data_IF_696722687650
#
_entry.id   IF_696722687650
#
_cell.length_a   1.000
_cell.length_b   1.000
_cell.length_c   1.000
_cell.angle_alpha   90.00
_cell.angle_beta   90.00
_cell.angle_gamma   90.00
#
_symmetry.space_group_name_H-M   'P 1'
#
loop_
_entity.id
_entity.type
_entity.pdbx_description
1 polymer ?
#
# COMPACT_ATOMS: atom_id res chain seq x y z
N UNK A 1 66.23 -22.15 -29.69
CA UNK A 1 64.90 -22.74 -30.12
C UNK A 1 63.85 -22.13 -29.16
N UNK A 2 62.64 -21.29 -28.99
CA UNK A 2 61.65 -21.09 -30.60
C UNK A 2 60.58 -22.22 -30.11
N UNK A 3 59.94 -21.16 -29.26
CA UNK A 3 58.21 -21.23 -29.15
C UNK A 3 57.80 -23.21 -29.14
N UNK A 4 56.63 -22.81 -27.94
CA UNK A 4 54.92 -22.48 -28.41
C UNK A 4 54.24 -22.55 -27.37
N UNK A 5 52.98 -21.21 -27.76
CA UNK A 5 51.82 -20.84 -26.75
C UNK A 5 51.33 -22.24 -25.98
N UNK A 6 50.36 -22.58 -25.22
CA UNK A 6 48.73 -22.46 -25.21
C UNK A 6 48.03 -21.92 -24.16
N UNK A 7 46.96 -20.81 -24.80
CA UNK A 7 46.27 -20.37 -24.03
C UNK A 7 44.98 -21.33 -23.52
N UNK A 8 44.76 -21.27 -22.07
CA UNK A 8 43.89 -22.07 -21.72
C UNK A 8 42.90 -21.30 -21.13
N UNK A 9 42.01 -20.89 -21.17
CA UNK A 9 40.40 -20.48 -21.09
C UNK A 9 40.18 -20.34 -19.42
N UNK A 10 39.97 -19.24 -18.94
CA UNK A 10 39.41 -18.86 -18.01
C UNK A 10 37.53 -19.31 -18.80
N UNK A 11 37.32 -20.54 -17.47
CA UNK A 11 35.71 -20.43 -17.95
C UNK A 11 35.16 -19.23 -17.10
N UNK A 12 33.99 -18.98 -17.53
CA UNK A 12 33.94 -17.72 -16.75
C UNK A 12 32.36 -18.50 -15.83
N UNK A 13 32.59 -17.96 -14.72
CA UNK A 13 31.58 -18.72 -13.69
C UNK A 13 29.89 -18.64 -14.35
N UNK A 14 29.20 -19.78 -14.17
CA UNK A 14 27.91 -20.30 -14.47
C UNK A 14 27.55 -18.64 -14.66
N UNK A 15 26.89 -18.08 -15.95
CA UNK A 15 25.80 -17.44 -16.13
C UNK A 15 24.74 -18.51 -15.61
N UNK A 16 24.03 -18.62 -14.33
CA UNK A 16 23.06 -19.60 -13.64
C UNK A 16 22.07 -18.58 -14.65
N UNK A 17 21.62 -18.55 -15.74
CA UNK A 17 20.12 -18.79 -16.04
C UNK A 17 19.32 -19.36 -15.65
N UNK A 18 18.31 -18.37 -14.88
CA UNK A 18 17.59 -19.04 -14.05
C UNK A 18 15.91 -20.06 -14.64
N UNK A 19 16.01 -21.14 -14.44
CA UNK A 19 14.75 -22.02 -16.21
C UNK A 19 14.03 -20.98 -16.44
N UNK A 20 13.68 -20.35 -17.55
CA UNK A 20 12.78 -20.41 -18.62
C UNK A 20 11.08 -21.35 -17.85
N UNK A 21 10.65 -20.57 -16.97
CA UNK A 21 9.67 -21.72 -15.96
C UNK A 21 9.40 -20.88 -15.16
N UNK A 22 9.12 -19.38 -14.20
CA UNK A 22 9.11 -18.88 -13.04
C UNK A 22 7.45 -18.99 -14.49
N UNK A 23 6.44 -19.49 -14.44
CA UNK A 23 5.25 -19.48 -13.83
C UNK A 23 4.44 -17.81 -13.46
N UNK A 24 4.63 -17.26 -14.59
CA UNK A 24 3.54 -16.27 -13.09
C UNK A 24 2.77 -16.82 -12.21
N UNK A 25 3.11 -16.79 -11.20
CA UNK A 25 1.89 -16.88 -10.27
C UNK A 25 1.39 -15.50 -10.19
N UNK A 26 0.39 -16.40 -10.98
CA UNK A 26 -0.95 -15.04 -10.88
C UNK A 26 -0.88 -14.93 -9.41
N UNK A 27 -0.36 -14.01 -8.68
CA UNK A 27 -0.72 -13.11 -7.59
C UNK A 27 -2.34 -13.06 -7.48
N UNK A 28 -2.83 -13.92 -7.27
CA UNK A 28 -4.64 -14.57 -7.00
C UNK A 28 -4.66 -12.73 -6.13
N UNK A 29 -5.25 -11.94 -6.23
CA UNK A 29 -5.59 -10.84 -5.82
C UNK A 29 -6.16 -11.66 -4.23
N UNK A 30 -5.86 -11.87 -3.11
CA UNK A 30 -5.74 -12.20 -1.57
C UNK A 30 -7.30 -11.23 -1.40
N UNK A 31 -7.88 -11.62 -2.17
CA UNK A 31 -9.64 -10.84 -2.17
C UNK A 31 -10.02 -12.04 -0.54
N UNK A 32 -9.98 -11.27 0.55
CA UNK A 32 -10.37 -11.80 1.71
C UNK A 32 -10.98 -10.51 3.19
N UNK A 33 -9.66 -10.00 2.95
CA UNK A 33 -9.86 -9.30 4.26
C UNK A 33 -9.61 -7.21 3.64
N UNK A 34 -11.08 -6.75 3.24
CA UNK A 34 -11.27 -5.76 3.62
C UNK A 34 -11.56 -5.47 4.63
N UNK A 35 -11.46 -4.42 5.57
CA UNK A 35 -12.07 -3.63 6.94
C UNK A 35 -12.03 -2.84 6.17
N UNK A 36 -13.41 -3.16 7.28
CA UNK A 36 -14.94 -1.92 7.11
C UNK A 36 -14.91 -1.56 8.58
N UNK A 37 -15.13 -0.63 9.09
CA UNK A 37 -16.05 0.13 10.12
C UNK A 37 -17.06 -0.88 9.99
N UNK A 38 -17.66 -1.16 11.95
CA UNK A 38 -18.74 -1.70 12.22
C UNK A 38 -20.31 -1.27 11.42
N UNK A 39 -20.57 -2.52 11.01
CA UNK A 39 -22.03 -2.54 10.29
C UNK A 39 -21.86 -2.66 8.97
N UNK A 40 -20.49 -2.44 8.47
CA UNK A 40 -20.31 -2.78 6.80
C UNK A 40 -20.82 -2.12 5.78
N UNK A 41 -20.14 -0.88 6.58
CA UNK A 41 -20.54 0.71 5.85
C UNK A 41 -19.21 0.41 4.45
N UNK A 42 -20.08 0.64 3.27
CA UNK A 42 -19.22 0.52 2.09
C UNK A 42 -18.64 1.79 1.37
N UNK A 43 -19.81 2.76 1.53
CA UNK A 43 -19.55 3.84 1.12
C UNK A 43 -18.60 4.39 2.47
N UNK A 44 -17.38 5.25 2.30
CA UNK A 44 -16.43 5.90 2.57
C UNK A 44 -17.00 7.71 2.87
N UNK A 45 -17.69 7.93 1.43
CA UNK A 45 -17.86 9.30 1.62
C UNK A 45 -18.75 9.43 3.28
N UNK A 46 -19.59 8.16 3.77
CA UNK A 46 -20.67 8.49 4.65
C UNK A 46 -19.87 8.27 6.02
N UNK A 47 -18.43 7.73 6.01
CA UNK A 47 -18.18 7.91 7.01
C UNK A 47 -18.01 8.77 8.01
N UNK A 48 -18.23 8.79 8.90
CA UNK A 48 -18.38 9.80 10.25
C UNK A 48 -16.86 9.36 10.85
N UNK A 49 -16.50 10.77 11.82
CA UNK A 49 -14.97 10.41 12.31
C UNK A 49 -14.85 9.30 13.40
N UNK A 50 -16.31 8.74 14.29
CA UNK A 50 -16.39 7.58 14.59
C UNK A 50 -16.06 6.05 14.18
N UNK A 51 -16.81 6.61 12.94
CA UNK A 51 -16.72 5.02 12.47
C UNK A 51 -15.23 4.89 11.75
N UNK A 52 -14.30 6.32 11.00
CA UNK A 52 -13.06 6.03 10.95
C UNK A 52 -12.22 5.54 12.50
N UNK A 53 -12.66 5.81 13.84
CA UNK A 53 -11.97 5.16 14.77
C UNK A 53 -11.69 3.97 14.90
N UNK A 54 -13.00 3.65 15.22
CA UNK A 54 -13.83 1.81 15.10
C UNK A 54 -12.85 1.23 13.64
N UNK A 55 -12.73 1.54 12.61
CA UNK A 55 -12.24 1.18 11.69
C UNK A 55 -10.94 1.12 11.99
N UNK A 56 -10.10 2.29 12.44
CA UNK A 56 -8.59 2.11 13.02
C UNK A 56 -8.28 1.12 13.50
N UNK A 57 -9.18 1.27 14.79
CA UNK A 57 -9.24 -0.06 16.07
C UNK A 57 -8.82 -1.60 15.79
N UNK A 58 -9.31 -1.88 14.51
CA UNK A 58 -9.35 -3.46 14.28
C UNK A 58 -7.95 -3.70 13.69
N UNK A 59 -7.58 -2.83 12.93
CA UNK A 59 -6.17 -3.31 12.44
C UNK A 59 -4.69 -2.41 13.28
N UNK A 60 -5.12 -1.54 13.92
CA UNK A 60 -3.86 -0.37 14.46
C UNK A 60 -4.35 -0.06 15.58
N UNK A 61 -4.36 -0.91 17.08
CA UNK A 61 -5.10 -0.43 18.22
C UNK A 61 -3.72 0.45 18.57
N UNK A 62 -3.58 1.77 18.47
CA UNK A 62 -2.85 2.62 19.09
C UNK A 62 -3.46 4.12 19.45
N UNK A 63 -4.07 4.32 21.02
CA UNK A 63 -5.19 5.29 21.11
C UNK A 63 -4.17 6.70 20.73
N UNK A 64 -3.20 6.72 20.93
CA UNK A 64 -2.54 8.56 20.94
C UNK A 64 -2.64 8.58 19.38
N UNK A 65 -2.68 7.36 18.53
CA UNK A 65 -2.77 8.08 17.18
C UNK A 65 -4.31 7.94 16.68
N UNK A 66 -5.40 7.47 17.22
CA UNK A 66 -6.77 7.63 16.76
C UNK A 66 -6.74 8.85 17.30
N UNK A 67 -6.58 10.04 18.29
CA UNK A 67 -7.04 10.94 19.09
C UNK A 67 -6.24 11.72 18.14
N UNK A 68 -5.54 11.72 17.63
CA UNK A 68 -4.99 13.09 16.66
C UNK A 68 -6.20 12.79 15.15
N UNK A 69 -6.47 11.78 14.69
CA UNK A 69 -7.20 11.48 13.79
C UNK A 69 -8.86 12.23 14.29
N UNK A 70 -8.87 12.01 15.61
CA UNK A 70 -10.37 12.38 16.41
C UNK A 70 -10.23 14.04 16.51
N UNK A 71 -8.82 14.79 16.85
CA UNK A 71 -9.13 15.99 17.24
C UNK A 71 -8.84 16.94 16.19
N UNK A 72 -8.39 16.36 14.86
CA UNK A 72 -8.76 16.40 13.56
C UNK A 72 -10.18 16.52 12.39
N UNK A 73 -11.02 16.10 13.63
CA UNK A 73 -12.35 15.64 13.21
C UNK A 73 -12.75 14.92 11.29
N UNK A 74 -11.50 14.48 11.38
CA UNK A 74 -11.31 13.55 9.81
C UNK A 74 -12.59 13.00 9.83
N UNK A 75 -13.58 12.92 8.47
CA UNK A 75 -14.62 12.37 8.12
C UNK A 75 -14.32 11.13 6.59
N UNK A 76 -15.07 10.80 6.10
CA UNK A 76 -14.72 9.71 5.17
C UNK A 76 -13.85 10.64 3.73
N UNK A 77 -14.87 11.66 3.59
CA UNK A 77 -14.30 12.44 2.88
C UNK A 77 -12.59 13.41 2.65
N UNK A 78 -12.29 13.76 3.95
CA UNK A 78 -11.31 13.98 4.11
C UNK A 78 -10.57 12.73 4.23
N UNK A 79 -10.61 11.41 4.58
CA UNK A 79 -9.86 10.36 4.55
C UNK A 79 -9.11 9.95 3.54
N UNK A 80 -9.53 10.38 2.18
CA UNK A 80 -9.45 10.31 0.81
C UNK A 80 -8.02 11.33 0.89
N UNK A 81 -8.32 12.15 1.28
CA UNK A 81 -7.64 13.70 1.09
C UNK A 81 -6.04 13.41 1.93
N UNK A 82 -6.36 12.95 2.70
CA UNK A 82 -5.40 12.59 4.14
C UNK A 82 -4.47 11.53 3.41
N UNK A 83 -4.92 10.91 2.76
CA UNK A 83 -4.29 8.85 2.66
C UNK A 83 -4.18 8.62 1.87
N UNK A 84 -4.89 8.84 0.67
CA UNK A 84 -5.11 8.62 -1.03
C UNK A 84 -4.63 9.64 -1.91
N UNK A 85 -5.21 10.88 -1.87
CA UNK A 85 -4.36 11.73 -2.78
C UNK A 85 -3.04 11.97 -2.91
N UNK A 86 -2.24 12.13 -4.09
CA UNK A 86 -1.52 12.55 -4.58
C UNK A 86 -0.49 13.61 -4.03
N UNK A 87 -1.38 14.97 -4.30
CA UNK A 87 -0.83 16.10 -4.15
C UNK A 87 -1.17 16.34 -2.51
N UNK A 88 -1.86 15.99 -1.39
CA UNK A 88 -2.52 16.68 -0.19
C UNK A 88 -1.69 15.61 0.99
N UNK A 89 -1.62 14.21 0.70
CA UNK A 89 -1.32 13.19 1.78
C UNK A 89 -0.12 13.38 2.56
N UNK A 90 0.68 13.49 1.27
CA UNK A 90 1.93 13.72 2.23
C UNK A 90 2.29 14.99 3.22
N UNK A 91 1.82 16.14 2.57
CA UNK A 91 1.69 17.28 3.54
C UNK A 91 0.96 17.08 4.63
N UNK A 92 -0.13 16.48 4.47
CA UNK A 92 -0.92 16.00 6.02
C UNK A 92 -0.59 15.33 6.57
N UNK A 93 0.07 13.95 6.21
CA UNK A 93 0.63 13.24 7.01
C UNK A 93 2.08 13.92 7.83
N UNK A 94 2.95 14.68 7.52
CA UNK A 94 3.79 15.73 7.68
C UNK A 94 3.10 16.79 8.91
N UNK A 95 2.10 17.14 8.65
CA UNK A 95 1.11 18.47 9.45
C UNK A 95 0.83 17.27 10.61
N UNK A 96 0.05 16.40 10.62
CA UNK A 96 -0.10 15.68 11.31
C UNK A 96 0.79 14.74 12.36
N UNK A 97 2.22 15.21 11.74
CA UNK A 97 3.16 13.79 13.07
C UNK A 97 2.83 12.54 12.58
N UNK A 98 2.02 12.05 11.70
CA UNK A 98 1.48 11.00 11.43
C UNK A 98 2.95 10.08 10.49
N UNK A 99 3.59 9.00 11.13
CA UNK A 99 5.32 8.31 10.99
C UNK A 99 4.37 8.17 9.29
N UNK A 100 5.59 7.76 8.45
CA UNK A 100 5.31 6.89 7.22
C UNK A 100 4.73 5.70 7.23
N UNK A 101 5.23 4.95 8.06
CA UNK A 101 5.10 3.31 8.57
C UNK A 101 3.29 3.32 8.99
N UNK A 102 2.86 4.67 9.66
CA UNK A 102 1.47 4.42 10.00
C UNK A 102 0.44 4.68 9.10
N UNK A 103 1.14 5.59 8.13
CA UNK A 103 0.72 6.48 6.86
C UNK A 103 0.54 5.54 5.44
N UNK A 104 1.65 4.55 5.64
CA UNK A 104 1.11 3.42 4.32
C UNK A 104 0.39 2.41 5.20
N UNK A 105 0.12 1.81 6.17
CA UNK A 105 0.04 1.00 6.84
C UNK A 105 -1.75 1.37 6.57
N UNK A 106 -2.55 2.73 6.95
CA UNK A 106 -3.51 3.44 6.53
C UNK A 106 -3.75 3.50 4.98
N UNK A 107 -3.32 4.15 4.18
CA UNK A 107 -3.06 4.02 2.78
C UNK A 107 -2.98 2.34 1.96
N UNK A 108 -2.71 1.39 2.70
CA UNK A 108 -2.61 0.38 2.06
C UNK A 108 -4.34 -0.07 2.64
N UNK A 109 -4.55 -0.23 3.78
CA UNK A 109 -5.92 -0.99 4.04
C UNK A 109 -6.60 -0.44 3.71
N UNK A 110 -6.95 1.07 3.59
CA UNK A 110 -7.78 2.16 2.95
C UNK A 110 -8.21 2.19 1.53
N UNK A 111 -7.12 2.19 0.61
CA UNK A 111 -6.75 1.75 -0.58
C UNK A 111 -8.00 0.81 -1.20
N UNK A 112 -7.77 -0.44 -0.46
CA UNK A 112 -8.65 -1.22 -0.94
C UNK A 112 -9.85 -1.14 -0.71
N UNK A 113 -10.11 -0.40 0.60
CA UNK A 113 -11.83 0.27 0.35
C UNK A 113 -12.20 0.77 -1.38
N UNK A 114 -11.55 1.87 -1.29
CA UNK A 114 -11.69 2.49 -2.07
C UNK A 114 -11.27 1.91 -3.72
N UNK A 115 -10.31 1.09 -3.61
CA UNK A 115 -10.29 0.10 -5.25
C UNK A 115 -11.46 -0.65 -5.49
N UNK A 116 -12.26 -0.88 -4.11
CA UNK A 116 -13.51 -1.76 -4.55
C UNK A 116 -14.86 -1.15 -4.66
N UNK A 117 -14.69 0.34 -4.54
CA UNK A 117 -16.10 1.08 -4.31
C UNK A 117 -15.69 2.02 -6.08
N UNK A 118 -14.89 2.59 -6.11
CA UNK A 118 -14.58 3.52 -7.59
C UNK A 118 -13.95 2.74 -8.48
N UNK A 119 -13.72 0.59 -8.21
CA UNK A 119 -12.92 0.20 -9.12
C UNK A 119 -11.47 0.37 -9.02
N UNK A 120 -10.75 -0.37 -10.00
CA UNK A 120 -9.19 -0.15 -10.62
C UNK A 120 -9.85 0.87 -12.04
N UNK A 121 -10.08 2.01 -11.72
CA UNK A 121 -9.89 2.94 -12.86
C UNK A 121 -8.48 3.07 -13.36
N UNK A 122 -8.01 2.37 -14.72
CA UNK A 122 -6.97 2.22 -15.34
C UNK A 122 -6.55 3.58 -14.93
N UNK A 123 -4.84 2.87 -14.34
CA UNK A 123 -3.98 4.47 -14.66
C UNK A 123 -3.07 4.16 -16.09
N UNK A 124 -3.76 4.08 -16.99
CA UNK A 124 -3.20 3.88 -18.27
C UNK A 124 -4.00 5.25 -19.11
N UNK A 125 -3.68 6.31 -18.99
CA UNK A 125 -3.23 7.22 -20.29
C UNK A 125 -2.41 8.38 -19.58
N UNK A 126 -1.09 8.57 -19.67
CA UNK A 126 -0.67 9.23 -20.38
C UNK A 126 0.65 9.21 -20.46
#
# INVERSE_FOLDING_TARGET
>A
MCYKKQEGHVEPAADTIPPAGHTHVKIWPVVENVILPTGNKWDYEEWTTADILDWLQIFYPNPERAEIIAQKGIDGSHLYRCFLDRASSMAWCKEAKISPGTAMKIRMTFGRVHNIICGYEQYDEK
#
